data_IF_423482674859
#
_entry.id   IF_423482674859
#
_cell.length_a   1.000
_cell.length_b   1.000
_cell.length_c   1.000
_cell.angle_alpha   90.00
_cell.angle_beta   90.00
_cell.angle_gamma   90.00
#
_symmetry.space_group_name_H-M   'P 1'
#
loop_
_entity.id
_entity.type
_entity.pdbx_description
1 polymer ?
#
# COMPACT_ATOMS: atom_id res chain seq x y z
N UNK A 1 -2.31 -3.87 32.72
CA UNK A 1 -3.62 -3.74 32.78
C UNK A 1 -2.67 -2.08 33.68
N UNK A 2 -2.36 -1.61 34.78
CA UNK A 2 -2.16 -0.45 35.28
C UNK A 2 -1.16 0.72 34.57
N UNK A 3 -0.60 -0.11 34.16
CA UNK A 3 0.63 0.88 33.60
C UNK A 3 0.46 2.02 32.34
N UNK A 4 -0.29 0.94 31.19
CA UNK A 4 -1.21 1.73 30.04
C UNK A 4 -2.36 2.38 30.50
N UNK A 5 -3.10 2.79 31.47
CA UNK A 5 -3.88 3.44 32.37
C UNK A 5 -3.05 4.50 32.85
N UNK A 6 -1.85 4.57 33.24
CA UNK A 6 -1.40 5.45 33.84
C UNK A 6 -0.15 6.51 32.93
N UNK A 7 -0.26 5.90 31.14
CA UNK A 7 0.70 6.10 30.56
C UNK A 7 -0.49 7.44 29.98
N UNK A 8 -1.44 6.82 29.34
CA UNK A 8 -2.60 7.26 29.00
C UNK A 8 -3.24 8.53 29.72
N UNK A 9 -3.76 8.14 30.97
CA UNK A 9 -3.83 9.17 32.31
C UNK A 9 -2.96 10.58 32.23
N UNK A 10 -1.28 9.87 31.83
CA UNK A 10 -0.52 11.01 32.00
C UNK A 10 -0.46 11.83 30.46
N UNK A 11 -0.65 11.53 29.67
CA UNK A 11 -0.67 12.02 28.10
C UNK A 11 -2.32 12.81 28.31
N UNK A 12 -3.43 12.25 28.69
CA UNK A 12 -4.64 12.87 29.29
C UNK A 12 -4.46 14.15 29.63
N UNK A 13 -3.81 14.29 30.82
CA UNK A 13 -3.75 15.20 31.87
C UNK A 13 -3.22 16.61 31.34
N UNK A 14 -2.35 16.77 30.93
CA UNK A 14 -1.19 18.06 30.82
C UNK A 14 -0.89 18.45 29.25
N UNK A 15 -0.99 18.01 28.36
CA UNK A 15 -0.34 18.41 27.64
C UNK A 15 -0.95 18.39 25.81
N UNK A 16 -1.02 19.67 24.86
CA UNK A 16 -1.64 19.45 24.12
C UNK A 16 -0.99 19.08 23.10
N UNK A 17 -0.15 18.39 22.93
CA UNK A 17 0.69 17.48 22.26
C UNK A 17 0.00 15.88 22.52
N UNK A 18 -0.93 15.55 23.72
CA UNK A 18 -1.09 14.48 23.87
C UNK A 18 -2.43 14.45 23.93
N UNK A 19 -3.15 15.38 23.35
CA UNK A 19 -5.00 15.79 23.12
C UNK A 19 -4.32 15.39 21.35
N UNK A 20 -3.90 16.20 21.14
CA UNK A 20 -3.36 16.01 19.38
C UNK A 20 -3.22 14.67 19.20
N UNK A 21 -2.51 13.56 19.82
CA UNK A 21 -2.11 12.26 19.61
C UNK A 21 -3.13 11.45 19.96
N UNK A 22 -3.98 11.75 20.99
CA UNK A 22 -5.42 11.06 21.33
C UNK A 22 -6.68 11.15 20.07
N UNK A 23 -6.45 12.54 19.36
CA UNK A 23 -7.37 12.86 18.26
C UNK A 23 -7.77 11.60 17.45
N UNK A 24 -8.28 11.04 17.14
CA UNK A 24 -8.66 9.97 15.83
C UNK A 24 -8.32 11.21 14.89
N UNK A 25 -8.53 11.81 14.26
CA UNK A 25 -8.61 12.47 12.74
C UNK A 25 -6.99 12.98 12.92
N UNK A 26 -6.39 13.15 13.83
CA UNK A 26 -5.05 13.55 13.93
C UNK A 26 -3.71 12.54 13.71
N UNK A 27 -4.82 11.12 14.21
CA UNK A 27 -3.59 9.67 14.05
C UNK A 27 -3.98 9.82 12.54
N UNK A 28 -4.87 9.44 11.94
CA UNK A 28 -5.51 9.19 10.44
C UNK A 28 -4.48 9.91 9.58
N UNK A 29 -4.15 11.34 10.17
CA UNK A 29 -3.34 12.11 8.89
C UNK A 29 -1.57 11.81 9.51
N UNK A 30 -1.27 11.27 10.56
CA UNK A 30 0.16 11.02 10.75
C UNK A 30 -0.09 9.47 10.66
N UNK A 31 -0.76 8.50 10.16
CA UNK A 31 -0.58 7.23 9.88
C UNK A 31 -0.52 6.68 8.25
N UNK A 32 -1.01 8.42 7.61
CA UNK A 32 -0.75 8.55 5.97
C UNK A 32 0.54 9.40 5.53
N UNK A 33 0.65 10.02 6.27
CA UNK A 33 1.97 11.22 6.26
C UNK A 33 3.36 10.10 6.48
N UNK A 34 3.68 9.24 7.59
CA UNK A 34 4.53 8.65 8.15
C UNK A 34 4.94 7.87 7.17
N UNK A 35 4.44 7.02 6.84
CA UNK A 35 5.36 6.06 5.58
C UNK A 35 5.62 7.18 4.46
N UNK A 36 4.93 7.86 3.89
CA UNK A 36 5.58 9.17 2.90
C UNK A 36 7.02 9.76 3.53
N UNK A 37 7.24 10.04 4.42
CA UNK A 37 8.14 10.52 5.33
C UNK A 37 9.33 9.34 5.31
N UNK A 38 9.15 8.43 5.81
CA UNK A 38 9.57 7.03 6.18
C UNK A 38 10.55 6.54 4.69
N UNK A 39 9.84 6.25 3.51
CA UNK A 39 10.40 6.06 2.33
C UNK A 39 10.56 6.89 1.18
N UNK A 40 10.90 8.41 1.80
CA UNK A 40 11.20 9.24 0.93
C UNK A 40 12.39 9.25 -0.01
N UNK A 41 13.59 8.49 1.20
CA UNK A 41 14.83 8.36 0.05
C UNK A 41 14.50 7.77 -0.81
N UNK A 42 13.31 6.47 -0.95
CA UNK A 42 13.21 5.60 -2.10
C UNK A 42 12.71 6.93 -3.44
N UNK A 43 12.32 7.95 -3.28
CA UNK A 43 11.64 8.72 -4.62
C UNK A 43 12.82 8.98 -5.54
N UNK A 44 14.45 8.64 -5.58
CA UNK A 44 15.23 9.07 -6.34
C UNK A 44 16.13 7.49 -6.78
N UNK A 45 15.58 6.56 -6.11
CA UNK A 45 15.67 5.13 -6.92
C UNK A 45 15.72 5.39 -8.28
N UNK A 46 16.65 4.44 -9.27
CA UNK A 46 16.23 3.60 -10.67
C UNK A 46 15.10 2.71 -10.70
N UNK A 47 14.53 2.34 -11.38
CA UNK A 47 14.23 1.12 -12.06
C UNK A 47 15.16 -0.09 -11.81
N UNK A 48 15.09 -1.32 -10.86
CA UNK A 48 16.04 -2.19 -10.87
C UNK A 48 15.19 -3.53 -11.10
N UNK A 49 16.15 -4.77 -10.71
CA UNK A 49 15.56 -6.11 -10.53
C UNK A 49 14.01 -6.24 -11.40
N UNK A 50 12.89 -6.61 -11.13
CA UNK A 50 11.91 -6.87 -11.60
C UNK A 50 10.87 -5.51 -12.25
N UNK A 51 11.98 -4.56 -11.95
CA UNK A 51 10.89 -3.26 -12.68
C UNK A 51 10.91 -3.42 -13.66
N UNK A 52 12.14 -3.51 -14.25
CA UNK A 52 12.81 -3.46 -15.78
C UNK A 52 12.10 -4.56 -16.67
N UNK A 53 11.59 -5.61 -16.05
CA UNK A 53 10.07 -6.85 -16.29
C UNK A 53 9.25 -6.49 -16.65
N UNK A 54 8.65 -5.59 -15.36
CA UNK A 54 7.12 -5.50 -15.72
C UNK A 54 6.76 -4.15 -15.87
N UNK A 55 7.80 -3.14 -15.98
CA UNK A 55 7.69 -1.89 -16.97
C UNK A 55 8.36 -1.33 -18.12
N UNK A 56 10.09 -1.01 -17.57
CA UNK A 56 10.79 -1.15 -18.95
C UNK A 56 11.04 -1.42 -19.72
N UNK A 57 10.91 -3.03 -20.02
CA UNK A 57 11.26 -4.19 -20.92
C UNK A 57 9.90 -4.74 -21.27
N UNK A 58 9.17 -4.36 -20.55
CA UNK A 58 7.40 -5.33 -20.91
C UNK A 58 6.78 -4.03 -22.45
N UNK A 59 6.94 -5.10 -23.15
CA UNK A 59 6.59 -4.27 -24.49
C UNK A 59 5.11 -4.06 -24.36
N UNK A 60 4.07 -4.57 -23.64
CA UNK A 60 2.44 -4.67 -23.58
C UNK A 60 2.53 -3.16 -22.60
N UNK A 61 3.58 -2.83 -22.03
CA UNK A 61 3.26 -2.01 -20.52
C UNK A 61 3.89 -0.60 -21.18
N UNK A 62 4.46 -0.30 -21.73
CA UNK A 62 5.40 0.28 -23.19
C UNK A 62 4.64 0.82 -23.87
N UNK A 63 3.47 0.37 -24.19
CA UNK A 63 2.70 0.75 -25.41
C UNK A 63 1.58 1.57 -24.39
N UNK A 64 1.64 1.95 -23.22
CA UNK A 64 0.37 2.22 -22.48
C UNK A 64 -0.99 1.95 -22.95
N UNK A 65 -2.13 2.39 -22.82
CA UNK A 65 -3.41 2.25 -22.70
C UNK A 65 -3.57 0.93 -23.74
N UNK A 66 -2.81 1.44 -24.84
CA UNK A 66 -2.58 0.36 -26.11
C UNK A 66 -2.04 -1.40 -25.48
N UNK A 67 -1.96 -0.84 -24.79
CA UNK A 67 -1.37 -2.49 -24.45
C UNK A 67 -2.34 -3.06 -23.82
N UNK A 68 -3.20 -2.63 -23.07
CA UNK A 68 -4.13 -3.29 -21.84
C UNK A 68 -4.73 -4.64 -22.17
N UNK A 69 -5.73 -4.60 -23.99
CA UNK A 69 -5.59 -5.85 -24.43
C UNK A 69 -5.27 -7.28 -24.37
N UNK A 70 -3.39 -6.85 -24.39
CA UNK A 70 -2.39 -7.99 -24.74
C UNK A 70 -2.33 -7.98 -23.27
N UNK A 71 -1.91 -7.32 -21.96
CA UNK A 71 -1.84 -7.03 -20.57
C UNK A 71 -3.09 -8.43 -20.26
N UNK A 72 -4.51 -8.16 -20.34
CA UNK A 72 -5.38 -9.09 -20.00
C UNK A 72 -5.28 -10.78 -21.05
N UNK A 73 -4.71 -10.54 -22.21
CA UNK A 73 -4.87 -12.31 -22.66
C UNK A 73 -3.65 -12.71 -22.45
N UNK A 74 -1.98 -12.63 -21.80
CA UNK A 74 -1.50 -12.95 -21.42
C UNK A 74 -0.54 -12.62 -19.80
N UNK A 75 0.21 -13.78 -19.58
CA UNK A 75 0.74 -13.81 -18.38
C UNK A 75 1.94 -12.79 -18.39
N UNK A 76 2.38 -12.26 -17.45
CA UNK A 76 3.09 -11.15 -16.57
C UNK A 76 4.32 -10.85 -18.12
N UNK A 77 4.97 -12.13 -17.51
CA UNK A 77 6.29 -12.27 -18.31
C UNK A 77 6.05 -11.87 -20.15
N UNK A 78 5.00 -12.56 -20.61
CA UNK A 78 4.68 -12.62 -21.85
C UNK A 78 5.57 -11.09 -22.42
N UNK A 79 5.05 -10.01 -21.86
CA UNK A 79 5.01 -8.81 -22.66
C UNK A 79 6.84 -8.57 -22.20
N UNK A 80 7.37 -9.20 -21.54
CA UNK A 80 8.87 -9.26 -21.64
C UNK A 80 9.89 -9.65 -22.36
N UNK A 81 9.59 -10.64 -22.27
CA UNK A 81 10.05 -12.43 -23.03
C UNK A 81 9.70 -11.75 -24.79
N UNK A 82 8.73 -11.10 -24.87
CA UNK A 82 8.91 -11.06 -26.56
C UNK A 82 9.93 -10.00 -27.03
N UNK A 83 9.79 -8.88 -26.22
CA UNK A 83 11.08 -7.78 -26.16
C UNK A 83 12.82 -8.33 -26.40
N UNK A 84 12.72 -9.17 -25.79
CA UNK A 84 14.12 -9.81 -25.90
C UNK A 84 14.30 -11.40 -26.66
N UNK A 85 13.39 -11.47 -27.88
CA UNK A 85 13.56 -12.66 -28.43
C UNK A 85 14.04 -14.10 -28.15
N UNK A 86 13.59 -14.30 -26.28
CA UNK A 86 13.99 -15.69 -25.65
C UNK A 86 12.78 -16.28 -25.32
N UNK A 87 12.86 -17.31 -26.36
CA UNK A 87 11.60 -18.27 -26.87
C UNK A 87 11.76 -19.34 -25.41
N UNK A 88 12.61 -19.20 -24.07
CA UNK A 88 12.88 -20.57 -23.48
C UNK A 88 12.88 -20.18 -21.80
N UNK A 89 11.95 -19.17 -21.29
CA UNK A 89 12.36 -18.65 -20.01
C UNK A 89 10.67 -18.46 -19.90
N UNK A 90 11.01 -19.71 -18.77
CA UNK A 90 9.45 -19.22 -17.59
C UNK A 90 8.47 -19.46 -17.94
N UNK A 91 8.54 -21.11 -17.84
CA UNK A 91 7.19 -21.91 -17.92
C UNK A 91 6.76 -21.62 -16.21
N UNK A 92 5.70 -21.17 -16.13
CA UNK A 92 5.39 -20.76 -14.67
C UNK A 92 4.22 -19.57 -14.69
N UNK A 93 3.51 -19.15 -15.53
CA UNK A 93 2.82 -18.32 -15.81
C UNK A 93 2.36 -17.08 -14.65
N UNK A 94 2.70 -16.37 -14.30
CA UNK A 94 2.69 -15.01 -12.96
C UNK A 94 0.95 -14.28 -13.70
N UNK A 95 -0.14 -14.21 -13.48
CA UNK A 95 -1.52 -13.88 -13.94
C UNK A 95 -1.47 -12.45 -12.94
N UNK A 96 -1.38 -11.76 -13.31
CA UNK A 96 -1.70 -9.67 -12.42
C UNK A 96 -1.86 -9.26 -13.00
N UNK A 97 -3.06 -9.31 -14.37
CA UNK A 97 -3.05 -7.93 -14.68
C UNK A 97 -3.44 -6.62 -14.69
N UNK A 98 -4.30 -6.69 -13.30
CA UNK A 98 -4.32 -5.52 -12.56
C UNK A 98 -3.07 -4.38 -12.16
N UNK A 99 -2.08 -4.46 -11.98
CA UNK A 99 -1.05 -4.05 -11.24
C UNK A 99 -0.39 -3.68 -12.65
N UNK A 100 0.20 -4.13 -13.87
CA UNK A 100 0.31 -4.07 -15.27
C UNK A 100 -0.39 -3.30 -16.09
N UNK A 101 -2.02 -3.19 -16.18
CA UNK A 101 -2.66 -2.50 -16.18
C UNK A 101 -2.42 -0.95 -15.62
N UNK A 102 -2.61 -0.39 -14.38
CA UNK A 102 -2.00 0.32 -13.60
C UNK A 102 -0.90 0.76 -13.86
N UNK A 103 0.60 0.06 -14.32
CA UNK A 103 1.74 1.01 -14.68
C UNK A 103 1.90 1.13 -16.63
N UNK A 104 0.57 0.46 -17.22
CA UNK A 104 0.58 1.00 -18.45
C UNK A 104 -0.56 2.15 -18.49
N UNK A 105 -1.40 2.27 -17.91
CA UNK A 105 -2.07 3.52 -17.48
C UNK A 105 -1.19 4.72 -16.85
N UNK A 106 -0.07 4.78 -16.34
CA UNK A 106 0.91 5.52 -15.85
C UNK A 106 1.74 5.92 -16.66
N UNK A 107 2.06 4.78 -17.14
CA UNK A 107 3.40 4.96 -18.49
C UNK A 107 2.73 5.55 -19.69
N UNK A 108 1.33 5.81 -19.99
CA UNK A 108 1.03 6.59 -20.76
C UNK A 108 1.33 8.06 -20.69
N UNK A 109 1.37 8.71 -19.70
CA UNK A 109 0.94 9.95 -19.03
C UNK A 109 2.68 10.29 -18.41
N UNK A 110 3.61 9.72 -18.26
CA UNK A 110 4.81 10.29 -17.61
C UNK A 110 6.14 9.23 -18.23
N UNK A 111 5.72 8.16 -19.17
CA UNK A 111 6.48 7.38 -19.73
C UNK A 111 7.57 6.51 -18.93
N UNK A 112 8.71 6.46 -18.77
CA UNK A 112 9.88 6.13 -18.07
C UNK A 112 10.30 7.06 -16.75
N UNK A 113 9.18 7.19 -16.20
CA UNK A 113 9.72 8.35 -15.19
C UNK A 113 9.83 7.19 -13.63
N UNK A 114 10.79 6.50 -13.24
CA UNK A 114 10.91 5.93 -11.74
C UNK A 114 10.33 7.07 -10.86
N UNK A 115 10.63 8.09 -10.68
CA UNK A 115 9.96 8.95 -9.20
C UNK A 115 8.82 8.66 -9.43
N UNK A 116 8.05 9.19 -10.51
CA UNK A 116 6.39 9.32 -9.90
C UNK A 116 5.81 7.28 -10.21
N UNK A 117 6.56 7.00 -10.30
CA UNK A 117 6.40 5.40 -9.93
C UNK A 117 6.47 4.66 -8.31
N UNK A 118 7.79 5.74 -7.92
CA UNK A 118 8.08 5.09 -6.27
C UNK A 118 7.21 5.69 -5.42
N UNK A 119 6.58 7.33 -6.08
CA UNK A 119 5.65 8.03 -5.73
C UNK A 119 4.39 7.42 -5.45
N UNK A 120 4.21 6.86 -6.26
CA UNK A 120 2.91 6.18 -6.20
C UNK A 120 2.59 5.08 -5.70
N UNK A 121 3.96 4.06 -5.56
CA UNK A 121 3.89 2.68 -4.65
C UNK A 121 3.79 3.37 -3.64
N UNK A 122 4.46 4.35 -2.66
CA UNK A 122 4.39 5.18 -1.44
C UNK A 122 3.04 5.34 -1.20
N UNK A 123 2.51 6.50 -2.06
CA UNK A 123 1.38 6.39 -1.72
C UNK A 123 0.10 5.52 -1.25
N UNK A 124 0.46 4.23 -2.47
CA UNK A 124 -0.55 3.23 -2.11
C UNK A 124 -0.27 2.58 -0.51
N UNK A 125 1.20 2.14 -0.31
CA UNK A 125 1.68 2.25 0.92
C UNK A 125 0.93 2.92 2.22
N UNK A 126 0.91 4.45 1.64
CA UNK A 126 0.30 5.28 3.14
C UNK A 126 -1.45 5.09 3.44
N UNK A 127 -1.96 4.40 1.91
CA UNK A 127 -3.56 3.90 1.56
C UNK A 127 -3.86 3.00 2.64
N UNK A 128 -2.73 1.95 2.25
CA UNK A 128 -3.02 0.52 3.07
C UNK A 128 -3.06 0.89 4.73
N UNK A 129 -1.90 1.42 4.96
CA UNK A 129 -1.67 1.69 6.60
C UNK A 129 -2.76 2.32 6.93
N UNK A 130 -3.45 3.23 6.33
CA UNK A 130 -4.52 4.04 6.41
C UNK A 130 -5.50 3.41 6.61
N UNK A 131 -5.81 2.37 5.68
CA UNK A 131 -7.14 1.46 5.78
C UNK A 131 -6.77 0.19 6.78
N UNK A 132 -5.70 -0.24 7.23
CA UNK A 132 -5.42 -0.79 8.54
C UNK A 132 -5.72 -0.38 9.74
N UNK A 133 -5.22 1.41 9.84
CA UNK A 133 -5.68 1.71 10.77
C UNK A 133 -7.09 1.86 11.25
N UNK A 134 -7.92 1.99 10.17
CA UNK A 134 -9.62 2.28 10.09
C UNK A 134 -9.94 1.04 10.49
N UNK A 135 -9.54 -0.20 10.16
CA UNK A 135 -10.26 -1.41 10.16
C UNK A 135 -10.15 -1.95 11.51
N UNK A 136 -8.83 -1.66 12.00
CA UNK A 136 -8.51 -2.31 13.76
C UNK A 136 -9.26 -1.58 14.63
N UNK A 137 -9.05 -0.01 14.66
CA UNK A 137 -10.11 0.94 14.97
C UNK A 137 -11.21 0.60 15.06
N UNK A 138 -12.23 -0.13 14.26
CA UNK A 138 -12.82 -0.41 13.72
C UNK A 138 -13.37 -2.01 14.68
N UNK A 139 -12.42 -2.57 14.67
CA UNK A 139 -12.44 -3.99 15.30
C UNK A 139 -12.44 -3.63 16.37
N UNK A 140 -11.49 -3.17 17.14
CA UNK A 140 -11.58 -2.83 18.55
C UNK A 140 -12.20 -2.02 19.19
N UNK A 141 -13.05 -1.53 18.49
CA UNK A 141 -14.26 -0.59 19.39
C UNK A 141 -14.87 -0.90 20.12
N UNK A 142 -15.61 -2.38 19.92
CA UNK A 142 -16.77 -3.06 20.55
C UNK A 142 -16.43 -3.52 22.18
N UNK A 143 -15.11 -3.93 21.73
CA UNK A 143 -14.20 -4.47 22.80
C UNK A 143 -13.24 -3.55 24.22
N UNK A 144 -13.25 -2.46 23.27
CA UNK A 144 -11.87 -1.37 24.19
C UNK A 144 -12.29 -0.06 23.53
N UNK A 145 -13.76 0.82 23.70
CA UNK A 145 -13.91 1.38 23.18
C UNK A 145 -13.44 2.82 23.48
N UNK A 146 -12.15 2.89 24.66
CA UNK A 146 -11.01 4.29 25.11
C UNK A 146 -9.75 3.46 24.25
N UNK A 147 -9.61 2.26 23.97
CA UNK A 147 -7.96 2.07 23.84
C UNK A 147 -8.38 2.05 22.24
N UNK A 148 -8.99 1.69 21.34
CA UNK A 148 -9.27 1.43 20.08
C UNK A 148 -8.73 2.40 19.47
N UNK A 149 -8.47 3.98 19.37
CA UNK A 149 -7.63 4.28 18.31
C UNK A 149 -6.16 4.17 19.03
N UNK A 150 -6.06 4.57 20.13
CA UNK A 150 -4.30 4.34 20.13
C UNK A 150 -3.62 3.50 20.02
N UNK A 151 -4.30 2.14 20.31
CA UNK A 151 -3.95 0.52 19.99
C UNK A 151 -3.68 0.48 18.29
N UNK A 152 -4.62 1.08 17.81
CA UNK A 152 -4.88 0.65 16.45
C UNK A 152 -3.65 1.23 15.51
N UNK A 153 -3.25 2.52 16.08
CA UNK A 153 -2.20 3.88 15.72
C UNK A 153 -0.87 3.52 15.83
N UNK A 154 -0.88 2.83 17.20
CA UNK A 154 0.69 1.83 17.48
C UNK A 154 0.64 0.89 17.02
N UNK A 155 -0.36 -0.58 16.77
CA UNK A 155 -0.28 -1.53 15.62
C UNK A 155 0.50 -1.41 14.33
N UNK A 156 -0.52 0.02 13.92
CA UNK A 156 0.26 0.68 12.40
C UNK A 156 0.58 1.31 12.29
N UNK A 157 1.42 2.06 13.03
CA UNK A 157 3.07 2.60 13.14
C UNK A 157 4.18 1.32 13.17
N UNK A 158 4.11 0.22 13.98
CA UNK A 158 5.13 -0.60 14.24
C UNK A 158 4.56 -1.31 12.73
N UNK A 159 3.73 -1.85 12.05
CA UNK A 159 3.58 -2.30 10.97
C UNK A 159 3.74 -1.44 9.44
N UNK A 160 3.99 -0.29 9.72
CA UNK A 160 4.73 0.70 8.93
C UNK A 160 5.97 0.91 8.51
N UNK A 161 6.93 0.67 10.03
CA UNK A 161 8.21 0.46 10.49
C UNK A 161 8.76 -0.94 10.36
N UNK A 162 8.16 -1.65 10.00
CA UNK A 162 8.63 -3.19 9.70
C UNK A 162 9.85 -3.55 8.74
N UNK A 163 11.08 -4.14 8.72
CA UNK A 163 11.83 -4.30 7.70
C UNK A 163 11.33 -4.71 6.89
N UNK A 164 10.45 -5.56 7.01
CA UNK A 164 10.40 -6.40 6.02
C UNK A 164 9.31 -5.92 4.44
N UNK A 165 8.50 -4.57 4.70
CA UNK A 165 8.32 -3.91 3.92
C UNK A 165 9.17 -3.18 3.26
N UNK A 166 10.25 -2.98 3.36
CA UNK A 166 11.40 -2.18 3.00
C UNK A 166 11.40 -2.83 1.40
N UNK A 167 11.30 -4.20 0.91
CA UNK A 167 11.61 -4.30 -0.12
C UNK A 167 10.37 -4.04 -1.00
N UNK A 168 9.09 -4.18 -0.65
CA UNK A 168 7.82 -4.17 -0.82
C UNK A 168 7.45 -2.37 -1.68
N UNK A 169 8.21 -1.79 -0.98
CA UNK A 169 8.09 -0.12 -1.16
C UNK A 169 8.83 0.28 -1.79
N UNK A 170 10.36 -0.07 -1.81
CA UNK A 170 10.96 0.69 -2.31
C UNK A 170 11.73 0.12 -3.67
N UNK A 171 10.70 -1.32 -4.01
CA UNK A 171 10.60 -2.09 -5.21
C UNK A 171 9.20 -1.18 -5.96
N UNK A 172 9.39 -1.02 -7.29
CA UNK A 172 7.74 -0.47 -7.94
C UNK A 172 7.07 -1.63 -7.78
N UNK A 173 7.54 -2.77 -8.43
CA UNK A 173 7.25 -4.29 -8.88
C UNK A 173 5.97 -4.63 -7.21
N UNK A 174 6.82 -4.11 -6.07
CA UNK A 174 6.03 -4.73 -5.13
C UNK A 174 4.94 -4.16 -4.91
N UNK A 175 3.99 -3.33 -5.99
CA UNK A 175 2.55 -2.50 -6.10
C UNK A 175 1.67 -3.69 -5.87
N UNK A 176 2.48 -4.98 -6.35
CA UNK A 176 0.87 -5.77 -6.63
C UNK A 176 0.91 -6.77 -5.37
N UNK A 177 1.39 -6.84 -4.57
CA UNK A 177 1.31 -7.02 -2.87
C UNK A 177 0.40 -6.31 -2.52
N UNK A 178 0.90 -4.69 -2.25
CA UNK A 178 0.36 -3.33 -1.88
C UNK A 178 -0.90 -3.64 -2.22
N UNK A 179 -1.57 -3.77 -3.38
CA UNK A 179 -2.63 -3.56 -3.72
C UNK A 179 -3.45 -5.04 -3.10
N UNK A 180 -2.89 -6.00 -3.06
CA UNK A 180 -3.46 -7.80 -2.48
C UNK A 180 -3.95 -7.21 -1.25
N UNK A 181 -2.81 -6.73 -0.29
CA UNK A 181 -3.33 -6.44 0.89
C UNK A 181 -4.11 -5.73 1.29
N UNK A 182 -4.43 -3.94 0.61
CA UNK A 182 -5.30 -3.18 0.50
C UNK A 182 -6.77 -3.64 -0.11
N UNK A 183 -6.65 -4.52 -0.91
CA UNK A 183 -8.13 -4.70 -1.66
C UNK A 183 -8.66 -5.86 -0.39
N UNK A 184 -8.12 -6.35 0.11
CA UNK A 184 -8.10 -7.05 1.26
C UNK A 184 -8.76 -6.24 2.01
N UNK A 185 -8.12 -5.11 2.57
CA UNK A 185 -8.40 -4.80 3.96
C UNK A 185 -9.93 -3.81 3.65
N UNK A 186 -9.72 -3.67 2.54
CA UNK A 186 -11.16 -3.02 1.73
C UNK A 186 -12.92 -3.50 1.82
N UNK A 187 -12.19 -4.69 1.60
CA UNK A 187 -13.23 -5.46 1.11
C UNK A 187 -13.85 -5.86 2.51
N UNK A 188 -12.58 -6.28 4.04
CA UNK A 188 -13.00 -5.98 5.16
C UNK A 188 -13.94 -5.00 5.79
N UNK A 189 -13.27 -4.21 5.42
CA UNK A 189 -14.16 -2.89 5.58
C UNK A 189 -15.65 -2.52 5.36
N UNK A 190 -15.80 -3.25 4.02
CA UNK A 190 -17.30 -3.01 3.40
C UNK A 190 -18.08 -4.08 3.96
N UNK A 191 -17.44 -5.34 4.32
CA UNK A 191 -18.23 -6.10 4.52
C UNK A 191 -18.98 -5.92 6.01
N UNK A 192 -17.76 -5.40 7.20
CA UNK A 192 -18.00 -4.90 8.70
C UNK A 192 -19.25 -3.56 8.29
N UNK A 193 -19.08 -2.54 7.27
CA UNK A 193 -20.25 -1.59 7.02
C UNK A 193 -21.53 -2.13 6.64
N UNK A 194 -21.13 -3.21 6.12
CA UNK A 194 -22.90 -4.16 5.55
C UNK A 194 -23.51 -4.53 6.69
N UNK A 195 -22.71 -5.40 7.73
CA UNK A 195 -23.41 -5.39 8.78
C UNK A 195 -23.80 -4.76 9.73
N UNK A 196 -23.23 -3.57 9.82
CA UNK A 196 -23.31 -2.60 10.90
C UNK A 196 -25.10 -1.83 10.06
N UNK A 197 -24.72 -1.59 8.52
CA UNK A 197 -26.02 -1.24 8.30
C UNK A 197 -28.02 -2.06 8.25
N UNK A 198 -27.29 -3.43 8.24
CA UNK A 198 -28.42 -4.29 8.51
C UNK A 198 -29.09 -3.88 9.90
N UNK A 199 -28.11 -3.82 11.05
CA UNK A 199 -28.93 -4.05 12.40
C UNK A 199 -29.87 -2.62 12.94
N UNK A 200 -29.38 -1.74 11.91
CA UNK A 200 -30.34 -0.69 12.18
C UNK A 200 -31.69 -0.79 11.70
#
# INVERSE_FOLDING_TARGET
>A
GKLITYVIAYFRMNNMIGKLIINGNFQKILVFLFPLALYFNTLNNSFVLDDNIVIKKNEYVTRGVSGIPDILKYDTFKGFLKSENSATAVTGGRYRPLTLIFFAFVYEFVGENAFIFHLLNILFFSLLCLSIYLLLARLLKSKFPDYANPISFLATLLFATHPIHTEVVANVKGLDEIFSLWFSVLAFLCILKSIDDNKK
#
